data_IF_809324638295
#
_entry.id   IF_809324638295
#
_cell.length_a   1.000
_cell.length_b   1.000
_cell.length_c   1.000
_cell.angle_alpha   90.00
_cell.angle_beta   90.00
_cell.angle_gamma   90.00
#
_symmetry.space_group_name_H-M   'P 1'
#
loop_
_entity.id
_entity.type
_entity.pdbx_description
1 polymer ?
#
# COMPACT_ATOMS: atom_id res chain seq x y z
N UNK A 1 11.28 9.84 -27.83
CA UNK A 1 10.11 10.05 -26.79
C UNK A 1 10.48 9.25 -25.52
N UNK A 2 10.61 9.96 -24.33
CA UNK A 2 10.63 9.22 -23.03
C UNK A 2 9.25 9.43 -22.67
N UNK A 3 8.39 7.91 -22.49
CA UNK A 3 7.11 8.40 -22.12
C UNK A 3 7.21 8.17 -20.45
N UNK A 4 6.91 9.14 -19.77
CA UNK A 4 7.03 9.42 -18.26
C UNK A 4 6.55 8.00 -17.79
N UNK A 5 7.58 7.12 -17.05
CA UNK A 5 7.29 5.98 -16.52
C UNK A 5 6.43 6.52 -15.53
N UNK A 6 5.34 5.69 -15.22
CA UNK A 6 4.51 6.45 -14.11
C UNK A 6 5.32 5.78 -12.72
N UNK A 7 5.77 6.62 -12.10
CA UNK A 7 6.62 6.06 -10.47
C UNK A 7 5.36 5.46 -9.36
N UNK A 8 5.39 4.50 -8.88
CA UNK A 8 4.53 4.14 -7.82
C UNK A 8 5.07 3.79 -6.77
N UNK A 9 4.74 3.55 -5.35
CA UNK A 9 5.17 2.85 -4.16
C UNK A 9 5.64 1.97 -4.30
N UNK A 10 6.61 1.62 -3.83
CA UNK A 10 7.07 -0.49 -3.30
C UNK A 10 6.56 -0.97 -2.41
N UNK A 11 5.05 -0.90 -2.38
CA UNK A 11 4.04 -1.56 -1.69
C UNK A 11 2.77 -2.63 -2.27
N UNK A 12 2.26 -3.13 -1.67
CA UNK A 12 0.88 -3.79 -2.75
C UNK A 12 0.14 -3.06 -3.32
N UNK A 13 -0.03 -1.79 -2.95
CA UNK A 13 -0.75 -0.57 -4.28
C UNK A 13 0.08 -0.67 -5.35
N UNK A 14 1.12 -1.21 -5.29
CA UNK A 14 1.96 -0.84 -6.87
C UNK A 14 1.87 -2.98 -7.53
N UNK A 15 1.48 -3.79 -6.82
CA UNK A 15 1.40 -4.70 -7.62
C UNK A 15 0.16 -5.20 -8.38
N UNK A 16 0.30 -5.85 -9.24
CA UNK A 16 -0.50 -6.76 -10.17
C UNK A 16 -1.76 -7.32 -9.39
N UNK A 17 -1.39 -7.90 -7.88
CA UNK A 17 -2.66 -8.31 -7.36
C UNK A 17 -3.24 -7.86 -6.58
N UNK A 18 -3.42 -6.38 -6.59
CA UNK A 18 -4.28 -5.50 -5.79
C UNK A 18 -5.32 -4.92 -6.42
N UNK A 19 -6.42 -4.77 -5.83
CA UNK A 19 -7.36 -4.44 -6.27
C UNK A 19 -8.02 -3.16 -5.07
N UNK A 20 -8.16 -1.98 -5.15
CA UNK A 20 -8.84 -1.05 -4.47
C UNK A 20 -10.31 -1.47 -4.35
N UNK A 21 -10.36 -0.96 -2.63
CA UNK A 21 -11.94 -1.51 -2.61
C UNK A 21 -12.05 -0.01 -1.89
N UNK A 22 -11.32 0.86 -1.55
CA UNK A 22 -11.82 1.95 -1.32
C UNK A 22 -10.91 2.72 -0.15
N UNK A 23 -11.41 3.43 1.15
CA UNK A 23 -11.08 4.13 2.57
C UNK A 23 -11.44 3.26 3.68
N UNK A 24 -10.41 2.65 4.33
CA UNK A 24 -10.59 2.53 6.09
C UNK A 24 -9.92 3.57 6.78
N UNK A 25 -10.43 3.01 8.20
CA UNK A 25 -9.50 4.00 9.38
C UNK A 25 -8.05 2.85 9.47
N UNK A 26 -7.63 3.85 9.77
CA UNK A 26 -6.58 3.14 9.72
C UNK A 26 -5.26 3.78 10.75
N UNK A 27 -4.92 3.77 12.42
CA UNK A 27 -4.49 3.62 13.64
C UNK A 27 -3.08 3.75 13.19
N UNK A 28 -2.27 3.52 12.20
CA UNK A 28 -1.37 4.16 11.57
C UNK A 28 -0.99 5.20 10.91
N UNK A 29 -1.97 5.53 10.30
CA UNK A 29 -2.24 6.55 9.64
C UNK A 29 -1.88 8.17 10.11
N UNK A 30 -1.09 9.29 9.05
CA UNK A 30 -0.28 10.20 9.85
C UNK A 30 -1.57 11.26 10.17
N UNK A 31 -1.33 11.70 11.88
CA UNK A 31 -2.32 12.78 11.83
C UNK A 31 -1.82 13.83 11.94
N UNK A 32 -0.85 13.99 11.36
CA UNK A 32 -0.35 15.49 11.41
C UNK A 32 -0.41 15.92 9.57
N UNK A 33 -0.62 17.11 9.11
CA UNK A 33 0.10 17.14 7.81
C UNK A 33 1.06 17.97 7.78
N UNK A 34 1.72 18.35 6.35
CA UNK A 34 2.99 19.14 6.19
C UNK A 34 2.57 20.55 6.92
N UNK A 35 2.16 21.04 7.25
CA UNK A 35 1.73 22.49 7.99
C UNK A 35 1.71 22.07 9.60
N UNK A 36 1.94 20.72 9.88
CA UNK A 36 1.72 20.75 11.45
C UNK A 36 0.19 20.76 11.99
N UNK A 37 -0.65 20.62 11.54
CA UNK A 37 -2.23 20.58 11.92
C UNK A 37 -2.20 18.86 11.81
N UNK A 38 -3.37 19.16 12.98
CA UNK A 38 -3.66 17.33 12.80
C UNK A 38 -4.92 17.48 11.91
N UNK A 39 -4.76 15.82 11.23
CA UNK A 39 -5.77 15.22 10.23
C UNK A 39 -6.49 14.69 11.07
N UNK A 40 -7.98 14.67 10.76
CA UNK A 40 -9.05 13.47 11.36
C UNK A 40 -10.34 13.86 9.96
N UNK A 41 -10.45 12.39 9.43
CA UNK A 41 -10.51 10.97 10.39
C UNK A 41 -9.00 10.92 9.93
N UNK A 42 -8.43 9.63 10.40
CA UNK A 42 -7.49 8.53 10.08
C UNK A 42 -7.88 8.20 8.95
N UNK A 43 -8.60 7.75 8.22
CA UNK A 43 -9.10 7.53 7.04
C UNK A 43 -7.72 7.27 5.84
N UNK A 44 -7.24 5.82 5.36
CA UNK A 44 -6.07 5.35 4.50
C UNK A 44 -6.94 4.40 3.47
N UNK A 45 -6.05 4.69 2.25
CA UNK A 45 -7.07 3.85 0.78
C UNK A 45 -6.40 2.33 1.50
N UNK A 46 -7.42 1.82 1.37
CA UNK A 46 -7.03 -0.07 1.29
C UNK A 46 -7.81 -0.67 0.19
N UNK A 47 -7.37 -1.77 -0.24
CA UNK A 47 -7.45 -2.83 -1.09
C UNK A 47 -7.46 -4.34 -0.70
N UNK A 48 -7.80 -5.05 -1.85
CA UNK A 48 -7.93 -6.39 -1.62
C UNK A 48 -6.29 -7.35 -1.99
N UNK A 49 -5.46 -8.03 -1.74
CA UNK A 49 -4.64 -8.44 -2.43
C UNK A 49 -5.13 -10.12 -2.79
N UNK A 50 -5.26 -10.25 -4.04
CA UNK A 50 -6.09 -11.71 -4.33
C UNK A 50 -4.89 -12.48 -4.21
N UNK A 51 -4.12 -12.46 -4.28
CA UNK A 51 -2.65 -13.79 -3.84
C UNK A 51 -2.38 -14.08 -2.14
N UNK A 52 -3.03 -12.95 -1.45
CA UNK A 52 -3.19 -13.39 -0.25
C UNK A 52 -4.42 -13.82 0.49
N UNK A 53 -5.12 -13.28 -0.32
CA UNK A 53 -6.67 -13.31 0.03
C UNK A 53 -7.34 -12.03 1.29
N UNK A 54 -6.54 -11.27 1.48
CA UNK A 54 -6.27 -10.48 2.80
C UNK A 54 -6.31 -9.08 2.21
N UNK A 55 -7.31 -8.63 3.16
CA UNK A 55 -7.47 -6.84 3.02
C UNK A 55 -6.36 -5.91 3.35
N UNK A 56 -5.51 -5.26 2.74
CA UNK A 56 -3.93 -4.38 3.35
C UNK A 56 -4.23 -2.66 2.02
N UNK A 57 -3.75 -2.01 3.27
CA UNK A 57 -3.62 -0.80 3.06
C UNK A 57 -2.35 -0.20 2.47
N UNK A 58 -2.92 0.78 1.37
CA UNK A 58 -1.64 0.90 0.37
C UNK A 58 -0.64 1.12 0.89
N UNK A 59 -0.14 1.19 2.10
CA UNK A 59 1.33 1.28 2.06
C UNK A 59 1.79 -0.01 3.10
N UNK A 60 0.98 -1.03 2.61
CA UNK A 60 2.11 -2.03 2.74
C UNK A 60 2.43 -3.32 2.09
N UNK A 61 3.69 -3.95 2.50
CA UNK A 61 4.31 -4.92 1.07
C UNK A 61 4.05 -6.43 1.63
N UNK A 62 3.81 -7.11 1.08
CA UNK A 62 3.52 -8.55 1.04
C UNK A 62 5.00 -9.36 0.13
N UNK A 63 5.25 -10.57 0.62
CA UNK A 63 6.03 -11.20 0.36
C UNK A 63 6.16 -11.97 -1.41
N UNK A 64 4.91 -12.18 -1.87
CA UNK A 64 4.33 -12.29 -2.92
C UNK A 64 4.09 -11.18 -3.88
N UNK A 65 5.13 -9.86 -3.53
CA UNK A 65 4.53 -8.76 -4.35
C UNK A 65 5.26 -8.93 -5.85
N UNK A 66 4.71 -8.13 -6.66
CA UNK A 66 4.58 -8.70 -8.20
C UNK A 66 4.40 -7.30 -8.83
N UNK A 67 5.51 -6.79 -9.30
CA UNK A 67 5.83 -4.97 -9.60
C UNK A 67 4.52 -5.33 -11.47
N UNK A 68 3.98 -3.84 -11.07
CA UNK A 68 3.39 -3.63 -12.72
C UNK A 68 4.23 -3.51 -13.59
N UNK A 69 4.20 -4.10 -14.72
CA UNK A 69 4.86 -4.08 -16.16
C UNK A 69 5.14 -2.17 -16.02
N UNK A 70 6.32 -1.94 -16.31
CA UNK A 70 6.20 -0.53 -17.38
C UNK A 70 6.24 0.64 -16.11
N UNK A 71 6.23 0.12 -14.77
CA UNK A 71 6.13 1.26 -13.78
C UNK A 71 7.23 1.19 -13.26
N UNK A 72 7.66 2.58 -12.44
CA UNK A 72 8.97 2.29 -11.75
C UNK A 72 8.57 2.23 -10.23
N UNK A 73 8.99 1.79 -8.96
CA UNK A 73 8.95 1.48 -7.87
C UNK A 73 9.61 2.65 -7.01
N UNK A 74 9.34 4.04 -5.83
CA UNK A 74 10.08 4.35 -5.23
C UNK A 74 9.98 4.09 -3.51
N UNK A 75 10.77 4.50 -3.07
CA UNK A 75 10.94 3.86 -1.72
C UNK A 75 9.53 4.99 -0.74
N UNK A 76 8.78 4.49 0.38
CA UNK A 76 7.75 5.12 0.64
C UNK A 76 7.83 4.26 2.38
N UNK A 77 7.04 5.18 2.93
CA UNK A 77 7.16 4.44 4.76
C UNK A 77 5.99 3.75 4.56
N UNK A 78 6.41 2.09 5.07
CA UNK A 78 5.29 1.01 5.14
C UNK A 78 4.95 0.80 6.00
N UNK A 79 3.43 0.28 6.40
CA UNK A 79 2.71 0.01 7.40
C UNK A 79 3.30 -0.62 8.68
N UNK A 80 3.22 -0.43 9.51
CA UNK A 80 4.46 -1.25 10.49
C UNK A 80 3.96 -2.81 11.00
N UNK A 81 2.44 -3.23 10.60
CA UNK A 81 1.81 -4.25 11.08
C UNK A 81 0.75 -4.49 9.50
N UNK A 82 0.51 -5.78 9.38
CA UNK A 82 -0.25 -5.94 8.10
C UNK A 82 -1.77 -5.41 9.11
N UNK A 83 -2.63 -5.38 7.84
CA UNK A 83 -3.82 -4.90 8.39
C UNK A 83 -4.64 -6.49 8.32
N UNK A 84 -4.55 -7.41 8.09
CA UNK A 84 -4.81 -8.61 8.14
C UNK A 84 -3.50 -9.72 8.62
N UNK A 85 -3.92 -10.58 9.36
CA UNK A 85 -3.14 -11.84 9.28
C UNK A 85 -2.88 -12.59 7.84
N UNK A 86 -1.76 -12.43 7.37
CA UNK A 86 -1.77 -13.52 5.76
C UNK A 86 -0.02 -14.41 6.62
N UNK A 87 -0.66 -15.49 5.22
CA UNK A 87 0.88 -16.16 5.57
C UNK A 87 1.62 -15.91 4.93
N UNK A 88 2.91 -15.38 5.40
CA UNK A 88 4.08 -14.72 4.87
C UNK A 88 4.42 -16.08 4.61
N UNK A 89 5.71 -16.83 2.93
CA UNK A 89 5.82 -18.01 3.10
C UNK A 89 7.16 -18.25 3.74
N UNK A 90 7.14 -19.28 4.84
CA UNK A 90 8.07 -19.54 5.55
C UNK A 90 9.77 -19.63 5.02
N UNK A 91 9.60 -19.55 3.72
CA UNK A 91 10.35 -19.82 3.06
C UNK A 91 11.38 -19.07 1.85
#
# INVERSE_FOLDING_TARGET
MNIARVSLPDTCFSCQHYEQKGWQQDPFAPTINEFGLTIEPRAQRFGHCKKNGADVFWNEKCHLYCAEPDVSTHHCIKRPSPLEPRQESLF
#
